data_IF_802067592030
#
_entry.id   IF_802067592030
#
_cell.length_a   1.000
_cell.length_b   1.000
_cell.length_c   1.000
_cell.angle_alpha   90.00
_cell.angle_beta   90.00
_cell.angle_gamma   90.00
#
_symmetry.space_group_name_H-M   'P 1'
#
loop_
_entity.id
_entity.type
_entity.pdbx_description
1 polymer ?
#
# COMPACT_ATOMS: atom_id res chain seq x y z
N UNK A 1 5.57 24.60 -7.49
CA UNK A 1 5.79 24.45 -6.05
C UNK A 1 5.22 24.93 -4.79
N UNK A 2 3.80 24.71 -4.94
CA UNK A 2 3.06 25.14 -3.77
C UNK A 2 2.33 23.94 -3.56
N UNK A 3 2.53 22.68 -4.38
CA UNK A 3 1.84 21.34 -3.61
C UNK A 3 2.54 20.43 -2.32
N UNK A 4 4.18 21.32 -2.65
CA UNK A 4 4.66 19.99 -1.32
C UNK A 4 4.48 20.65 0.24
N UNK A 5 3.96 21.89 0.24
CA UNK A 5 4.30 22.59 1.82
C UNK A 5 3.12 22.09 2.41
N UNK A 6 1.99 21.77 1.00
CA UNK A 6 0.39 20.86 2.13
C UNK A 6 0.55 19.76 1.96
N UNK A 7 1.63 18.99 1.11
CA UNK A 7 1.62 17.22 1.23
C UNK A 7 2.70 16.57 1.84
N UNK A 8 3.44 17.55 2.41
CA UNK A 8 4.65 16.49 3.16
C UNK A 8 6.19 16.75 1.44
N UNK A 9 7.36 16.38 1.92
CA UNK A 9 8.30 16.48 1.03
C UNK A 9 8.21 15.28 0.28
N UNK A 10 7.96 15.39 -0.89
CA UNK A 10 7.24 13.95 -1.78
C UNK A 10 8.27 12.86 -2.17
N UNK A 11 10.01 13.16 -1.21
CA UNK A 11 10.67 12.42 -1.50
C UNK A 11 10.72 10.94 -0.64
N UNK A 12 10.62 12.18 0.89
CA UNK A 12 10.22 11.62 1.81
C UNK A 12 9.27 10.42 1.86
N UNK A 13 8.13 11.06 1.34
CA UNK A 13 6.81 10.11 1.10
C UNK A 13 6.95 9.13 0.37
N UNK A 14 7.58 8.88 -0.93
CA UNK A 14 8.08 8.15 -1.58
C UNK A 14 9.25 7.05 -0.94
N UNK A 15 9.70 7.46 -0.27
CA UNK A 15 10.45 6.70 0.89
C UNK A 15 9.69 5.79 1.72
N UNK A 16 9.22 6.30 2.31
CA UNK A 16 7.77 6.13 3.30
C UNK A 16 6.84 4.75 2.83
N UNK A 17 6.54 5.08 1.64
CA UNK A 17 5.60 4.28 0.52
C UNK A 17 6.60 3.01 0.36
N UNK A 18 8.10 3.05 -0.43
CA UNK A 18 9.18 2.14 0.09
C UNK A 18 8.89 1.16 0.97
N UNK A 19 9.37 1.78 2.07
CA UNK A 19 9.53 1.10 3.45
C UNK A 19 8.26 0.02 3.30
N UNK A 20 7.84 0.69 3.65
CA UNK A 20 6.23 -0.05 4.13
C UNK A 20 6.24 -0.88 3.13
N UNK A 21 6.28 -0.78 0.95
CA UNK A 21 6.41 -2.30 0.60
C UNK A 21 7.28 -3.19 1.17
N UNK A 22 8.43 -3.20 1.35
CA UNK A 22 9.30 -3.64 1.69
C UNK A 22 9.36 -4.75 2.29
N UNK A 23 8.85 -3.84 3.77
CA UNK A 23 8.39 -4.70 5.21
C UNK A 23 7.03 -5.53 5.32
N UNK A 24 5.72 -5.01 3.86
CA UNK A 24 4.65 -5.97 4.07
C UNK A 24 4.77 -7.03 2.97
N UNK A 25 6.05 -6.96 2.07
CA UNK A 25 6.53 -7.93 0.53
C UNK A 25 7.36 -9.33 1.84
N UNK A 26 7.25 -9.03 2.80
CA UNK A 26 7.73 -9.83 4.18
C UNK A 26 6.47 -10.73 4.30
N UNK A 27 5.32 -10.35 4.41
CA UNK A 27 4.13 -10.78 5.07
C UNK A 27 3.27 -11.95 3.69
N UNK A 28 2.95 -13.12 4.52
CA UNK A 28 2.19 -14.03 3.49
C UNK A 28 0.71 -13.34 2.73
N UNK A 29 -0.23 -12.64 3.62
CA UNK A 29 -1.25 -12.06 3.58
C UNK A 29 -0.94 -11.40 2.16
N UNK A 30 0.22 -10.18 2.20
CA UNK A 30 0.30 -9.17 1.09
C UNK A 30 0.61 -9.77 0.01
N UNK A 31 1.55 -10.93 0.08
CA UNK A 31 2.35 -11.71 -1.17
C UNK A 31 1.13 -12.49 -2.14
N UNK A 32 0.23 -12.78 -0.89
CA UNK A 32 -1.22 -13.39 -1.76
C UNK A 32 -2.01 -12.15 -2.45
N UNK A 33 -1.57 -11.43 -2.40
CA UNK A 33 -2.27 -10.05 -2.97
C UNK A 33 -1.94 -9.80 -4.52
N UNK A 34 -0.11 -9.98 -4.27
CA UNK A 34 0.87 -9.87 -5.70
C UNK A 34 0.20 -11.19 -6.20
N UNK A 35 0.52 -11.95 -6.10
CA UNK A 35 0.56 -13.43 -7.28
C UNK A 35 -0.91 -13.68 -7.50
N UNK A 36 -2.13 -12.85 -6.75
CA UNK A 36 -3.33 -13.06 -7.27
C UNK A 36 -3.60 -11.96 -8.27
N UNK A 37 -3.11 -10.26 -8.12
CA UNK A 37 -3.00 -9.75 -8.73
C UNK A 37 -1.94 -8.81 -9.45
N UNK A 38 -1.11 -9.31 -9.62
CA UNK A 38 0.43 -8.91 -10.22
C UNK A 38 1.15 -7.39 -9.21
N UNK A 39 2.13 -7.64 -9.60
CA UNK A 39 3.09 -6.08 -9.05
C UNK A 39 2.65 -4.88 -9.68
N UNK A 40 1.77 -5.24 -10.44
CA UNK A 40 0.93 -3.69 -11.35
C UNK A 40 0.20 -2.85 -10.69
N UNK A 41 -0.78 -3.25 -9.66
CA UNK A 41 -1.45 -2.43 -8.70
C UNK A 41 -0.36 -1.46 -8.00
N UNK A 42 0.95 -2.04 -7.46
CA UNK A 42 1.56 -0.84 -6.48
C UNK A 42 1.72 0.26 -7.45
N UNK A 43 1.81 0.92 -8.64
CA UNK A 43 2.20 1.42 -8.97
C UNK A 43 0.69 2.28 -9.02
N UNK A 44 -0.42 1.81 -8.97
CA UNK A 44 -1.41 2.71 -8.63
C UNK A 44 -1.58 4.16 -7.66
N UNK A 45 -1.27 5.55 -8.29
CA UNK A 45 -1.66 6.42 -7.08
C UNK A 45 -2.38 6.07 -5.71
N UNK A 46 -3.39 5.55 -5.90
CA UNK A 46 -4.75 5.47 -4.97
C UNK A 46 -3.99 4.40 -3.88
N UNK A 47 -3.32 2.98 -4.54
CA UNK A 47 -2.92 2.14 -3.65
C UNK A 47 -1.71 2.58 -2.92
N UNK A 48 -0.96 3.45 -3.57
CA UNK A 48 0.61 3.77 -3.04
C UNK A 48 0.07 5.10 -1.65
N UNK A 49 -1.06 6.07 -2.03
CA UNK A 49 -1.26 6.72 -0.79
C UNK A 49 -2.02 5.99 -0.06
N UNK A 50 -2.29 5.08 -0.16
CA UNK A 50 -3.05 4.03 0.87
C UNK A 50 -1.89 3.62 1.46
N UNK A 51 -0.85 3.27 1.52
CA UNK A 51 0.03 2.11 1.66
C UNK A 51 0.63 3.20 2.47
N UNK A 52 1.40 4.82 1.88
CA UNK A 52 2.04 5.36 2.79
C UNK A 52 1.55 6.04 4.10
N UNK A 53 0.17 5.94 4.28
CA UNK A 53 -0.40 6.33 5.27
C UNK A 53 -0.19 5.69 6.58
N UNK A 54 0.22 4.02 6.29
CA UNK A 54 -0.23 3.31 7.49
C UNK A 54 1.79 3.50 7.29
N UNK A 55 1.75 2.61 9.03
CA UNK A 55 3.17 2.12 9.28
C UNK A 55 3.38 0.48 9.37
N UNK A 56 3.62 0.08 7.89
CA UNK A 56 4.08 -1.31 7.76
C UNK A 56 4.24 -2.03 9.48
N UNK A 57 5.29 -1.14 10.29
CA UNK A 57 5.78 -2.28 11.53
C UNK A 57 4.95 -2.03 12.57
N UNK A 58 3.85 -1.23 12.48
CA UNK A 58 2.44 -1.41 13.41
C UNK A 58 1.78 -2.45 12.54
N UNK A 59 1.81 -3.09 11.60
CA UNK A 59 0.80 -3.53 11.35
C UNK A 59 1.52 -5.34 11.00
N UNK A 60 2.59 -5.44 10.66
CA UNK A 60 3.27 -6.94 10.74
C UNK A 60 3.30 -7.40 12.24
N UNK A 61 3.41 -6.57 13.34
CA UNK A 61 2.88 -7.15 14.51
C UNK A 61 2.11 -7.39 15.30
N UNK A 62 0.65 -7.17 14.40
CA UNK A 62 -0.96 -7.31 14.75
C UNK A 62 -1.64 -8.00 13.31
N UNK A 63 -1.53 -9.26 13.04
CA UNK A 63 -1.84 -10.36 12.23
C UNK A 63 -3.96 -9.42 11.96
N UNK A 64 -4.69 -9.44 13.09
CA UNK A 64 -5.80 -8.96 12.90
C UNK A 64 -5.55 -7.73 11.70
N UNK A 65 -5.11 -6.65 11.91
CA UNK A 65 -4.85 -5.49 11.17
C UNK A 65 -4.04 -5.54 10.00
N UNK A 66 -2.94 -6.72 10.22
CA UNK A 66 -2.77 -6.66 8.90
C UNK A 66 -3.61 -7.45 7.27
N UNK A 67 -4.50 -8.47 8.02
CA UNK A 67 -6.04 -9.42 7.40
C UNK A 67 -6.57 -7.82 6.90
N UNK A 68 -7.04 -7.17 7.69
CA UNK A 68 -8.12 -6.03 7.45
C UNK A 68 -7.40 -5.11 6.70
N UNK A 69 -6.29 -4.52 7.11
CA UNK A 69 -5.52 -3.91 6.14
C UNK A 69 -5.18 -4.50 4.21
N UNK A 70 -4.85 -5.84 4.20
CA UNK A 70 -5.22 -6.55 3.09
C UNK A 70 -6.36 -6.74 2.46
N UNK A 71 -7.55 -6.89 2.99
CA UNK A 71 -8.78 -6.89 2.83
C UNK A 71 -9.47 -6.08 1.63
N UNK A 72 -8.69 -4.34 2.56
CA UNK A 72 -9.25 -3.08 1.92
C UNK A 72 -8.45 -2.70 0.67
N UNK A 73 -6.71 -3.08 0.75
CA UNK A 73 -6.11 -3.07 -0.26
C UNK A 73 -6.42 -3.90 -1.56
N UNK A 74 -7.19 -5.17 -1.26
CA UNK A 74 -7.79 -5.97 -2.18
C UNK A 74 -9.22 -5.58 -2.67
N UNK A 75 -10.16 -5.18 -1.75
CA UNK A 75 -11.36 -3.81 -2.23
C UNK A 75 -11.26 -3.37 -3.05
N UNK A 76 -10.32 -2.26 -3.32
CA UNK A 76 -9.10 -1.17 -3.71
C UNK A 76 -9.37 -1.42 -5.07
N UNK A 77 -8.16 -2.95 -5.04
CA UNK A 77 -7.35 -3.67 -6.15
C UNK A 77 -8.97 -3.67 -7.37
N UNK A 78 -9.79 -4.68 -6.56
CA UNK A 78 -10.91 -4.83 -7.36
C UNK A 78 -11.71 -3.79 -7.86
N UNK A 79 -12.16 -2.86 -7.36
CA UNK A 79 -12.53 -1.52 -7.76
C UNK A 79 -12.15 -1.16 -9.02
N UNK A 80 -10.88 -1.58 -9.22
CA UNK A 80 -10.13 -0.78 -10.59
C UNK A 80 -10.38 -1.55 -11.50
N UNK A 81 -10.55 -2.83 -11.66
CA UNK A 81 -10.84 -4.08 -12.54
C UNK A 81 -12.20 -3.83 -12.90
N UNK A 82 -13.43 -3.21 -12.88
CA UNK A 82 -14.13 -3.04 -13.04
C UNK A 82 -14.53 -2.08 -13.76
N UNK A 83 -13.71 -0.71 -13.94
CA UNK A 83 -13.27 0.15 -14.83
C UNK A 83 -12.78 0.27 -15.91
N UNK A 84 -12.59 -1.19 -16.78
CA UNK A 84 -12.02 -1.70 -17.94
C UNK A 84 -13.43 -2.44 -18.64
#
# INVERSE_FOLDING_TARGET
MILNILLGDPHERQFKIRENIQLLSEQREFNDLIERYGRSFLLTFRIRRFIGKHDARLLIHNPAKLQHFCEELECMIRKRRFFI
#
